data_IF_850020217845
#
_entry.id   IF_850020217845
#
_cell.length_a   1.000
_cell.length_b   1.000
_cell.length_c   1.000
_cell.angle_alpha   90.00
_cell.angle_beta   90.00
_cell.angle_gamma   90.00
#
_symmetry.space_group_name_H-M   'P 1'
#
loop_
_entity.id
_entity.type
_entity.pdbx_description
1 polymer ?
#
# COMPACT_ATOMS: atom_id res chain seq x y z
N UNK A 1 18.97 -2.35 4.78
CA UNK A 1 18.77 -2.60 3.62
C UNK A 1 19.79 -1.75 2.37
N UNK A 2 19.63 -2.10 1.21
CA UNK A 2 20.20 -1.12 -0.03
C UNK A 2 19.28 0.54 0.22
N UNK A 3 20.20 1.38 -0.03
CA UNK A 3 19.81 2.67 0.49
C UNK A 3 18.46 3.03 -0.74
N UNK A 4 18.84 2.96 -1.82
CA UNK A 4 17.72 2.88 -3.05
C UNK A 4 16.58 2.94 -2.50
N UNK A 5 16.33 0.99 -1.59
CA UNK A 5 14.76 0.69 -1.41
C UNK A 5 14.14 1.76 -0.48
N UNK A 6 14.77 2.63 0.65
CA UNK A 6 14.20 3.44 1.22
C UNK A 6 14.01 4.72 0.62
N UNK A 7 14.99 5.11 -0.47
CA UNK A 7 14.51 6.38 -1.13
C UNK A 7 13.70 6.52 -2.23
N UNK A 8 13.45 5.22 -2.79
CA UNK A 8 12.46 5.19 -3.55
C UNK A 8 11.00 4.43 -3.33
N UNK A 9 11.32 4.19 -1.49
CA UNK A 9 9.64 3.43 -1.24
C UNK A 9 9.00 4.43 -2.02
N UNK A 10 7.39 3.54 -2.21
CA UNK A 10 6.15 4.32 -2.71
C UNK A 10 5.58 4.93 -1.94
N UNK A 11 5.25 5.95 -1.89
CA UNK A 11 4.86 7.00 -0.84
C UNK A 11 3.23 7.39 -1.20
N UNK A 12 2.51 7.31 -2.43
CA UNK A 12 1.30 7.20 -2.99
C UNK A 12 0.76 5.62 -3.68
N UNK A 13 -0.15 5.99 -3.66
CA UNK A 13 -0.76 4.11 -4.41
C UNK A 13 -0.45 4.29 -6.01
N UNK A 14 -0.43 5.19 -6.47
CA UNK A 14 0.41 5.60 -7.69
C UNK A 14 1.19 4.49 -8.17
N UNK A 15 2.42 4.93 -7.34
CA UNK A 15 3.35 4.69 -7.20
C UNK A 15 3.96 2.50 -7.18
N UNK A 16 2.77 2.14 -6.64
CA UNK A 16 2.63 0.65 -6.23
C UNK A 16 3.11 0.25 -7.91
N UNK A 17 3.93 -0.84 -7.72
CA UNK A 17 3.87 -1.43 -9.39
C UNK A 17 3.19 -2.76 -9.15
N UNK A 18 1.62 -2.17 -8.80
CA UNK A 18 0.29 -3.62 -8.74
C UNK A 18 -0.31 -3.21 -10.16
N UNK A 19 -1.37 -3.92 -10.61
CA UNK A 19 -2.35 -4.18 -11.62
C UNK A 19 -3.07 -2.68 -11.06
N UNK A 20 -3.87 -2.27 -12.33
CA UNK A 20 -4.53 -1.01 -12.00
C UNK A 20 -5.68 -1.58 -11.30
N UNK A 21 -6.60 -2.40 -11.27
CA UNK A 21 -7.16 -2.76 -10.92
C UNK A 21 -6.93 -3.37 -9.48
N UNK A 22 -6.20 -4.06 -8.89
CA UNK A 22 -5.74 -3.96 -7.77
C UNK A 22 -5.11 -3.05 -7.12
N UNK A 23 -4.83 -2.09 -7.77
CA UNK A 23 -4.91 -0.29 -7.28
C UNK A 23 -5.67 0.50 -6.71
N UNK A 24 -6.90 0.13 -7.90
CA UNK A 24 -8.27 0.43 -7.42
C UNK A 24 -9.05 0.14 -6.14
N UNK A 25 -8.74 -1.41 -5.98
CA UNK A 25 -9.27 -2.14 -4.73
C UNK A 25 -8.77 -1.43 -3.90
N UNK A 26 -7.58 -1.22 -3.36
CA UNK A 26 -6.48 -0.70 -2.52
C UNK A 26 -7.12 0.83 -1.78
N UNK A 27 -7.11 1.74 -3.20
CA UNK A 27 -7.56 2.62 -2.91
C UNK A 27 -8.94 2.99 -2.37
N UNK A 28 -10.24 2.06 -2.86
CA UNK A 28 -11.49 2.13 -2.24
C UNK A 28 -11.40 1.72 -0.93
N UNK A 29 -10.70 0.71 -0.69
CA UNK A 29 -10.88 0.14 0.60
C UNK A 29 -9.92 1.12 1.65
N UNK A 30 -9.31 1.62 1.32
CA UNK A 30 -8.32 3.00 2.52
C UNK A 30 -9.19 3.80 2.43
N UNK A 31 -9.88 4.65 1.74
CA UNK A 31 -11.23 5.57 1.77
C UNK A 31 -12.47 5.37 2.18
N UNK A 32 -13.02 3.92 2.51
CA UNK A 32 -14.03 3.44 3.23
C UNK A 32 -14.01 4.29 4.80
N UNK A 33 -15.50 4.24 5.18
CA UNK A 33 -15.38 4.30 6.57
C UNK A 33 -15.21 3.68 7.82
N UNK A 34 -15.62 2.11 6.96
CA UNK A 34 -15.18 0.83 8.11
C UNK A 34 -14.23 0.42 7.04
N UNK A 35 -13.17 -0.09 7.11
CA UNK A 35 -12.64 -1.03 6.05
C UNK A 35 -12.66 -2.65 6.64
N UNK A 36 -12.83 -3.28 5.61
CA UNK A 36 -12.97 -4.69 5.85
C UNK A 36 -11.82 -4.98 6.37
N UNK A 37 -11.15 -6.77 7.17
CA UNK A 37 -10.24 -6.94 7.33
C UNK A 37 -9.70 -7.62 6.03
N UNK A 38 -8.19 -7.21 5.98
CA UNK A 38 -6.86 -7.47 4.89
C UNK A 38 -6.40 -8.86 4.40
N UNK A 39 -6.20 -9.28 3.66
CA UNK A 39 -5.10 -10.18 3.81
C UNK A 39 -3.84 -9.98 2.26
N UNK A 40 -3.09 -9.24 3.09
CA UNK A 40 -2.04 -9.01 1.71
C UNK A 40 -1.03 -10.04 1.15
N UNK A 41 -1.10 -11.04 0.23
CA UNK A 41 -0.32 -12.51 0.44
C UNK A 41 0.31 -12.22 -0.73
N UNK A 42 1.78 -12.56 -0.69
CA UNK A 42 2.66 -12.98 -1.99
C UNK A 42 3.87 -13.03 -1.57
N UNK A 43 4.76 -13.25 -2.84
CA UNK A 43 6.18 -13.37 -2.68
C UNK A 43 6.87 -12.42 -1.68
N UNK A 44 8.37 -12.36 -1.34
CA UNK A 44 8.92 -11.30 -0.65
C UNK A 44 9.20 -10.48 -1.48
N UNK A 45 9.75 -9.17 -1.52
CA UNK A 45 9.37 -8.15 -2.12
C UNK A 45 9.15 -7.91 -2.96
N UNK A 46 7.38 -8.44 -2.80
CA UNK A 46 6.61 -7.50 -4.22
C UNK A 46 5.70 -6.19 -3.61
N UNK A 47 6.10 -5.66 -2.60
CA UNK A 47 5.65 -4.59 -2.00
C UNK A 47 4.47 -5.24 -0.85
N UNK A 48 4.02 -5.57 -0.41
CA UNK A 48 3.41 -6.23 1.00
C UNK A 48 3.21 -5.05 1.90
N UNK A 49 4.38 -5.00 2.87
CA UNK A 49 4.26 -3.78 3.80
C UNK A 49 4.63 -2.81 3.28
N UNK A 50 5.12 -2.36 1.75
CA UNK A 50 4.68 -1.31 1.30
C UNK A 50 3.04 -0.43 1.37
N UNK A 51 2.11 -1.28 0.64
CA UNK A 51 0.92 -1.40 0.34
C UNK A 51 0.28 -1.14 1.93
N UNK A 52 0.39 -2.18 2.24
CA UNK A 52 0.10 -2.13 3.86
C UNK A 52 0.20 -0.30 4.83
N UNK A 53 1.53 -0.01 4.79
CA UNK A 53 1.76 0.98 5.38
C UNK A 53 1.31 2.58 4.59
N UNK A 54 0.44 2.44 3.25
CA UNK A 54 0.43 3.55 2.38
C UNK A 54 -1.16 3.19 2.99
N UNK A 55 -2.30 2.04 2.86
CA UNK A 55 -3.12 1.74 3.48
C UNK A 55 -3.62 2.62 5.00
N UNK A 56 -2.41 2.22 5.57
CA UNK A 56 -2.54 2.73 7.19
C UNK A 56 -2.55 3.89 7.60
N UNK A 57 -1.36 4.47 6.44
CA UNK A 57 -1.11 6.08 6.41
C UNK A 57 -2.44 7.37 5.91
N UNK A 58 -3.26 6.85 4.81
CA UNK A 58 -4.51 6.82 4.54
C UNK A 58 -5.52 6.81 5.41
N UNK A 59 -5.95 5.65 6.12
CA UNK A 59 -6.64 5.61 6.88
C UNK A 59 -7.04 6.57 8.33
N UNK A 60 -5.37 6.53 8.88
CA UNK A 60 -4.97 7.29 10.40
C UNK A 60 -4.64 8.08 10.29
N UNK A 61 -4.58 9.16 9.00
CA UNK A 61 -3.51 10.21 8.94
C UNK A 61 -2.12 10.12 8.80
N UNK A 62 -1.67 11.20 8.35
CA UNK A 62 -0.30 11.39 8.28
C UNK A 62 0.16 11.63 10.00
N UNK A 63 0.32 10.58 11.13
CA UNK A 63 0.84 10.43 11.83
C UNK A 63 2.75 10.98 11.80
#
# INVERSE_FOLDING_TARGET
MPPWLEKYAPQIFAELALSESTRRTIESVAITSSPPHLVIAGPAGVGKTATWRLIARQVLGSG
#
